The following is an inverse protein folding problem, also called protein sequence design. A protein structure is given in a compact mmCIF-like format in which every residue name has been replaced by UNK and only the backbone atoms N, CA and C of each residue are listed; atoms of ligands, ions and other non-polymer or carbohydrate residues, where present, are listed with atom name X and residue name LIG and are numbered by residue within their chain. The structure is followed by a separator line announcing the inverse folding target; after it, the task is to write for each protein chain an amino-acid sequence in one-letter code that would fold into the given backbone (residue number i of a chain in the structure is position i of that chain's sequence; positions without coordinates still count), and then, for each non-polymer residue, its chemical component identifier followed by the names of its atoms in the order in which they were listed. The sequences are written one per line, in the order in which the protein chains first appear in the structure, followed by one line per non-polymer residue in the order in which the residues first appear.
data_IF_622108282807
#
_entry.id   IF_622108282807
#
_cell.length_a   1.000
_cell.length_b   1.000
_cell.length_c   1.000
_cell.angle_alpha   90.00
_cell.angle_beta   90.00
_cell.angle_gamma   90.00
#
_symmetry.space_group_name_H-M   'P 1'
#
loop_
_entity.id
_entity.type
_entity.pdbx_description
1 polymer ?
#
# COMPACT_ATOMS: atom_id res chain seq x y z
N UNK A 1 -9.81 8.07 10.96
CA UNK A 1 -9.24 8.38 9.65
C UNK A 1 -9.06 6.98 9.46
N UNK A 2 -8.76 6.84 8.03
CA UNK A 2 -8.63 5.09 7.35
C UNK A 2 -7.40 5.24 6.54
N UNK A 3 -6.45 4.53 6.92
CA UNK A 3 -5.38 4.47 5.94
C UNK A 3 -4.63 3.13 5.55
N UNK A 4 -4.79 3.20 4.41
CA UNK A 4 -4.46 1.34 3.62
C UNK A 4 -2.64 1.60 3.46
N UNK A 5 -1.98 0.53 4.07
CA UNK A 5 -0.58 0.74 4.13
C UNK A 5 -0.50 -0.45 2.81
N UNK A 6 0.36 -0.19 2.00
CA UNK A 6 0.61 -0.51 0.99
C UNK A 6 2.22 -1.30 0.56
N UNK A 7 2.58 -2.73 0.42
CA UNK A 7 3.95 -3.16 0.48
C UNK A 7 3.98 -4.12 -0.47
N UNK A 8 5.55 -4.06 -0.13
CA UNK A 8 6.17 -5.27 -1.15
C UNK A 8 6.02 -6.16 -0.20
N UNK A 9 5.62 -7.59 0.16
CA UNK A 9 5.96 -8.85 1.02
C UNK A 9 7.51 -9.47 1.13
N UNK A 10 7.80 -9.26 -0.26
CA UNK A 10 9.28 -9.73 -0.40
C UNK A 10 10.71 -8.91 0.53
N UNK A 11 10.28 -7.86 0.66
CA UNK A 11 11.06 -6.91 1.24
C UNK A 11 10.64 -6.29 2.76
N UNK A 12 9.64 -6.72 3.22
CA UNK A 12 8.85 -6.51 4.55
C UNK A 12 8.38 -7.17 5.59
N UNK A 13 8.73 -7.61 6.51
CA UNK A 13 8.43 -8.70 7.49
C UNK A 13 7.58 -8.14 8.52
N UNK A 14 6.87 -8.96 8.84
CA UNK A 14 5.75 -8.59 9.84
C UNK A 14 5.92 -7.84 10.86
N UNK A 15 7.55 -8.20 11.72
CA UNK A 15 7.57 -7.38 12.50
C UNK A 15 8.17 -5.48 12.06
N UNK A 16 7.99 -5.33 10.69
CA UNK A 16 8.32 -4.45 10.49
C UNK A 16 6.90 -3.49 10.09
N UNK A 17 6.31 -4.37 9.53
CA UNK A 17 4.99 -4.00 9.39
C UNK A 17 3.88 -3.75 10.55
N UNK A 18 4.04 -4.25 11.44
CA UNK A 18 3.95 -4.30 12.78
C UNK A 18 3.67 -3.01 13.65
N UNK A 19 5.59 -2.62 13.76
CA UNK A 19 6.45 -1.52 14.12
C UNK A 19 5.26 -0.22 13.30
N UNK A 20 5.56 0.08 11.80
CA UNK A 20 4.70 0.70 10.90
C UNK A 20 3.60 0.62 11.78
N UNK A 21 2.72 -0.14 11.28
CA UNK A 21 1.28 0.07 12.06
C UNK A 21 1.11 0.99 13.15
N UNK A 22 1.47 0.44 14.64
CA UNK A 22 1.94 1.04 15.34
C UNK A 22 2.23 2.55 15.50
N UNK A 23 2.82 2.96 15.05
CA UNK A 23 3.85 4.67 14.15
C UNK A 23 2.66 5.55 13.61
N UNK A 24 1.89 4.91 13.10
CA UNK A 24 0.31 5.51 11.88
C UNK A 24 -0.66 5.06 12.86
N UNK A 25 -0.99 4.15 13.55
CA UNK A 25 -2.21 4.13 14.67
C UNK A 25 -2.70 5.61 15.22
N UNK A 26 -1.67 6.23 15.89
CA UNK A 26 -2.03 7.24 16.29
C UNK A 26 -4.23 7.28 16.83
N UNK A 27 -4.58 7.99 15.90
CA UNK A 27 -6.26 8.20 15.75
C UNK A 27 -7.05 7.83 14.69
N UNK A 28 -6.42 7.03 13.85
CA UNK A 28 -6.29 6.12 12.42
C UNK A 28 -6.62 5.03 12.72
N UNK A 29 -7.45 4.44 11.71
CA UNK A 29 -7.67 2.67 11.29
C UNK A 29 -6.55 2.59 10.46
N UNK A 30 -5.60 1.43 11.37
CA UNK A 30 -4.28 1.47 10.05
C UNK A 30 -5.15 -0.11 9.03
N UNK A 31 -4.61 -0.49 8.15
CA UNK A 31 -5.09 -1.51 7.30
C UNK A 31 -3.71 -1.58 6.98
N UNK A 32 -3.41 -3.13 7.20
CA UNK A 32 -2.16 -3.69 6.75
C UNK A 32 -2.51 -5.00 6.17
N UNK A 33 -2.89 -5.41 5.15
CA UNK A 33 -2.78 -6.63 4.22
C UNK A 33 -2.47 -7.73 4.98
N UNK A 34 -1.37 -8.04 5.57
CA UNK A 34 -0.96 -9.17 6.09
C UNK A 34 -1.62 -9.63 7.57
N UNK A 35 -2.12 -8.37 8.41
CA UNK A 35 -1.71 -8.41 9.70
C UNK A 35 -3.83 -8.64 9.90
N UNK A 36 -3.96 -7.83 8.63
CA UNK A 36 -5.91 -7.78 9.00
C UNK A 36 -6.89 -8.32 8.53
N UNK A 37 -6.35 -9.17 7.07
CA UNK A 37 -7.00 -9.65 5.97
C UNK A 37 -8.04 -10.67 6.63
N UNK A 38 -7.53 -11.34 7.39
CA UNK A 38 -8.32 -12.70 8.30
C UNK A 38 -9.79 -12.23 8.83
N UNK A 39 -8.76 -10.81 10.06
CA UNK A 39 -10.35 -9.97 10.24
C UNK A 39 -11.31 -10.17 9.53
N UNK A 40 -11.73 -9.58 8.34
CA UNK A 40 -12.52 -9.37 7.35
C UNK A 40 -13.72 -10.79 7.09
N UNK A 41 -13.15 -11.69 7.30
CA UNK A 41 -14.47 -12.67 7.16
C UNK A 41 -14.37 -13.26 5.36
N UNK A 42 -13.47 -12.98 4.48
CA UNK A 42 -13.45 -13.27 3.33
C UNK A 42 -12.27 -13.42 2.64
N UNK A 43 -11.99 -13.40 1.11
CA UNK A 43 -10.68 -13.83 0.85
C UNK A 43 -9.74 -12.62 0.95
N UNK A 44 -8.80 -12.39 0.56
CA UNK A 44 -7.57 -11.44 0.56
C UNK A 44 -7.73 -10.22 -0.32
N UNK A 45 -8.40 -10.40 -0.95
CA UNK A 45 -8.33 -9.67 -2.09
C UNK A 45 -9.37 -9.01 -2.04
N UNK A 46 -10.83 -9.40 -1.78
CA UNK A 46 -11.50 -9.16 -1.13
C UNK A 46 -11.68 -8.12 -0.05
N UNK A 47 -10.64 -8.49 0.92
CA UNK A 47 -10.27 -7.42 2.19
C UNK A 47 -9.93 -6.40 1.77
N UNK A 48 -8.45 -6.40 0.85
CA UNK A 48 -7.97 -5.00 -0.20
C UNK A 48 -8.69 -4.31 -0.62
N UNK A 49 -9.66 -5.27 -1.62
CA UNK A 49 -10.09 -4.01 -1.91
C UNK A 49 -11.08 -2.97 -1.51
N UNK A 50 -11.80 -3.41 -0.61
CA UNK A 50 -12.79 -2.89 0.59
C UNK A 50 -11.87 -1.98 1.12
N UNK A 51 -11.00 -2.26 1.93
CA UNK A 51 -9.86 -1.35 2.55
C UNK A 51 -9.46 -0.20 1.93
N UNK A 52 -9.14 -0.53 0.73
CA UNK A 52 -8.70 0.59 -0.26
C UNK A 52 -9.90 1.09 -0.74
N UNK A 53 -10.78 1.27 -0.66
CA UNK A 53 -11.84 1.41 -1.51
C UNK A 53 -12.37 2.41 -0.06
N UNK A 54 -12.02 2.36 1.18
CA UNK A 54 -13.00 2.90 2.29
C UNK A 54 -11.59 3.86 2.27
N UNK A 55 -10.37 3.71 2.24
CA UNK A 55 -9.12 4.22 2.39
C UNK A 55 -9.36 5.93 2.53
N UNK A 56 -8.78 6.61 3.51
CA UNK A 56 -8.19 8.29 3.35
C UNK A 56 -7.30 8.88 3.21
N UNK A 57 -6.70 7.87 3.66
CA UNK A 57 -4.93 7.57 3.13
C UNK A 57 -4.32 6.21 2.45
N UNK A 58 -3.56 7.16 1.98
CA UNK A 58 -2.92 5.94 1.12
C UNK A 58 -1.78 5.83 1.48
N UNK A 59 -0.63 4.94 2.04
CA UNK A 59 0.83 4.47 2.91
C UNK A 59 1.31 3.72 1.59
N UNK A 60 2.72 4.27 1.22
CA UNK A 60 3.34 3.51 -0.06
C UNK A 60 4.42 3.00 0.61
N UNK A 61 4.77 1.69 1.03
CA UNK A 61 6.46 1.13 1.51
C UNK A 61 7.25 1.52 0.49
N UNK A 62 8.10 2.02 0.85
CA UNK A 62 8.94 2.30 -0.08
C UNK A 62 10.29 1.44 -0.17
N UNK A 63 10.53 0.22 -0.74
CA UNK A 63 11.25 -0.68 -0.79
C UNK A 63 11.75 -1.04 -2.26
N UNK A 64 13.01 -2.20 -2.20
CA UNK A 64 13.44 -2.50 -3.83
C UNK A 64 12.46 -3.26 -4.48
N UNK A 65 11.55 -3.72 -4.25
CA UNK A 65 10.20 -4.34 -5.05
C UNK A 65 9.35 -3.69 -5.15
N UNK A 66 8.87 -2.59 -4.62
CA UNK A 66 7.62 -2.13 -4.23
C UNK A 66 7.65 -1.29 -6.16
N UNK A 67 6.06 -1.48 -6.27
CA UNK A 67 5.48 -1.19 -7.64
C UNK A 67 6.19 -1.76 -8.77
N UNK A 68 6.91 -2.95 -8.05
CA UNK A 68 7.08 -4.05 -9.68
C UNK A 68 6.40 -5.11 -9.64
N UNK A 69 5.66 -5.81 -8.84
CA UNK A 69 4.45 -6.16 -8.76
C UNK A 69 3.35 -5.89 -9.12
N UNK A 70 2.42 -6.19 -9.95
CA UNK A 70 1.00 -6.24 -10.35
C UNK A 70 0.35 -5.97 -9.81
N UNK A 71 0.44 -6.32 -8.10
CA UNK A 71 -0.44 -5.80 -7.01
C UNK A 71 -0.22 -4.49 -6.67
N UNK A 72 1.24 -4.14 -5.78
CA UNK A 72 1.21 -3.12 -5.77
C UNK A 72 1.17 -1.85 -6.62
N UNK A 73 1.73 -1.78 -7.59
CA UNK A 73 1.50 -1.06 -8.92
C UNK A 73 -0.37 -0.90 -9.04
N UNK A 74 -1.37 -1.96 -9.24
CA UNK A 74 -2.55 -1.85 -8.80
C UNK A 74 -2.99 -0.99 -7.96
N UNK A 75 -2.70 -1.09 -6.39
CA UNK A 75 -3.34 -0.21 -5.09
C UNK A 75 -2.84 0.90 -5.35
N UNK A 76 -1.69 1.00 -6.03
CA UNK A 76 -1.08 2.44 -6.20
C UNK A 76 -2.19 3.19 -6.94
N UNK A 77 -1.90 2.58 -8.24
CA UNK A 77 -2.88 3.53 -9.46
C UNK A 77 -4.65 3.49 -8.77
N UNK A 78 -5.09 2.62 -7.82
CA UNK A 78 -6.22 2.83 -7.55
C UNK A 78 -6.48 3.99 -6.58
N UNK A 79 -5.08 4.46 -5.79
CA UNK A 79 -5.22 5.51 -5.02
C UNK A 79 -5.13 6.99 -5.84
N UNK A 80 -4.25 6.51 -6.88
CA UNK A 80 -4.19 7.77 -7.66
C UNK A 80 -5.87 8.09 -8.60
N UNK A 81 -6.48 6.85 -9.15
CA UNK A 81 -7.61 6.98 -9.69
C UNK A 81 -8.35 7.83 -8.45
N UNK A 82 -8.52 7.15 -7.61
CA UNK A 82 -9.39 8.06 -6.41
C UNK A 82 -9.23 9.15 -5.34
N UNK A 83 -7.94 9.72 -5.93
CA UNK A 83 -7.49 11.18 -5.86
C UNK A 83 -7.43 11.53 -4.49
N UNK A 84 -7.11 10.10 -3.66
CA UNK A 84 -6.82 10.56 -1.99
C UNK A 84 -5.15 10.68 -1.90
N UNK A 85 -4.89 11.61 -0.70
CA UNK A 85 -3.61 11.53 -0.32
C UNK A 85 -2.85 10.56 -0.05
N UNK A 86 -1.77 10.64 -0.97
CA UNK A 86 -0.89 9.51 -0.94
C UNK A 86 1.39 10.10 0.00
N UNK A 87 1.39 9.12 0.88
CA UNK A 87 1.96 9.11 1.51
C UNK A 87 3.64 8.18 0.99
N UNK A 88 4.69 8.47 1.03
CA UNK A 88 5.59 7.44 1.22
C UNK A 88 6.42 7.10 2.53
N UNK A 89 6.57 6.08 2.89
CA UNK A 89 7.28 5.31 4.09
C UNK A 89 8.64 5.06 3.23
N UNK A 90 9.63 5.93 3.94
CA UNK A 90 10.95 5.62 3.44
C UNK A 90 11.49 5.03 4.04
N UNK A 91 13.17 4.43 3.82
CA UNK A 91 13.63 3.36 4.71
C UNK A 91 14.36 3.70 6.10
N UNK A 92 14.24 5.49 6.16
CA UNK A 92 14.70 6.20 7.26
C UNK A 92 13.73 6.39 8.07
N UNK A 93 12.83 6.09 7.57
CA UNK A 93 11.30 5.98 8.70
C UNK A 93 10.67 7.38 8.65
N UNK A 94 10.60 7.76 7.77
CA UNK A 94 9.71 9.20 7.62
C UNK A 94 8.77 9.38 7.08
N UNK A 95 8.06 9.78 6.87
CA UNK A 95 6.56 9.75 5.89
C UNK A 95 7.22 11.27 4.88
N UNK A 96 6.56 11.19 3.65
CA UNK A 96 6.76 12.90 2.84
C UNK A 96 5.59 12.15 1.85
N UNK A 97 5.00 13.61 1.48
CA UNK A 97 4.27 13.59 0.77
C UNK A 97 4.11 13.77 -0.73
N UNK A 98 3.47 13.97 -1.93
CA UNK A 98 3.54 13.42 -3.28
C UNK A 98 3.90 14.78 -3.68
N UNK A 99 4.57 15.97 -2.78
CA UNK A 99 5.07 17.42 -3.30
C UNK A 99 5.93 17.36 -2.89
N UNK A 100 7.11 16.80 -1.77
CA UNK A 100 8.22 16.48 -1.49
C UNK A 100 9.35 16.21 -2.37
N UNK A 101 9.99 17.05 -2.47
CA UNK A 101 11.36 16.80 -3.14
C UNK A 101 12.06 15.28 -3.40
N UNK A 102 11.82 14.62 -2.21
CA UNK A 102 11.77 13.00 -1.79
C UNK A 102 11.15 12.19 -2.07
N UNK A 103 10.36 12.79 -2.54
CA UNK A 103 8.96 11.94 -3.47
C UNK A 103 9.35 10.82 -4.72
N UNK A 104 9.91 9.04 -3.76
CA UNK A 104 10.54 8.36 -4.70
C UNK A 104 9.36 7.68 -5.77
N UNK A 105 8.31 7.90 -6.64
CA UNK A 105 7.51 7.28 -7.40
C UNK A 105 7.44 8.30 -8.38
N UNK A 106 8.41 7.95 -9.51
CA UNK A 106 7.44 9.12 -10.54
C UNK A 106 6.19 8.21 -11.45
N UNK A 107 5.36 9.60 -12.10
CA UNK A 107 4.33 9.41 -12.86
C UNK A 107 4.48 8.54 -14.27
N UNK A 108 5.41 8.34 -14.69
CA UNK A 108 5.73 7.78 -16.08
C UNK A 108 6.43 6.30 -15.64
N UNK A 109 6.82 5.79 -14.18
CA UNK A 109 6.98 4.09 -13.94
C UNK A 109 6.24 3.54 -13.48
N UNK A 110 4.83 3.85 -13.66
CA UNK A 110 3.74 3.35 -13.12
C UNK A 110 2.55 3.47 -13.86
N UNK A 111 2.99 3.35 -15.62
CA UNK A 111 1.81 3.91 -16.47
C UNK A 111 1.84 2.71 -16.97
N UNK A 112 2.20 1.14 -17.00
CA UNK A 112 2.01 0.30 -17.65
C UNK A 112 1.18 -1.07 -17.22
N UNK A 113 0.45 -0.66 -15.96
CA UNK A 113 -0.46 -1.64 -15.54
C UNK A 113 -2.17 -1.55 -16.14
N UNK A 114 -2.33 -2.83 -16.32
CA UNK A 114 -3.23 -3.27 -17.53
C UNK A 114 -4.40 -3.05 -15.82
N UNK A 115 -5.74 -1.77 -16.19
CA UNK A 115 -6.99 -1.90 -14.78
C UNK A 115 -7.41 -3.36 -14.40
N UNK A 116 -7.05 -4.48 -14.81
CA UNK A 116 -7.49 -5.98 -13.69
C UNK A 116 -6.74 -6.03 -12.94
N UNK A 117 -7.86 -6.18 -12.00
CA UNK A 117 -7.47 -6.89 -10.44
C UNK A 117 -6.50 -7.90 -10.62
N UNK A 118 -5.25 -7.93 -9.95
CA UNK A 118 -4.56 -9.15 -9.98
C UNK A 118 -4.87 -10.14 -9.48
N UNK A 119 -5.36 -11.14 -9.69
CA UNK A 119 -5.51 -12.59 -9.12
C UNK A 119 -4.49 -13.25 -7.84
N UNK A 120 -5.05 -13.53 -6.80
CA UNK A 120 -4.31 -13.62 -5.59
C UNK A 120 -3.22 -15.21 -5.99
N UNK A 121 -2.68 -15.44 -7.03
CA UNK A 121 -1.91 -16.06 -7.61
C UNK A 121 -0.93 -15.69 -8.29
N UNK A 122 -1.22 -14.39 -8.60
CA UNK A 122 0.19 -13.47 -9.39
C UNK A 122 0.75 -12.91 -8.12
N UNK A 123 0.90 -13.14 -6.96
CA UNK A 123 1.58 -12.51 -6.25
C UNK A 123 2.46 -13.44 -5.11
N UNK A 124 3.18 -14.64 -6.45
CA UNK A 124 3.79 -15.83 -5.39
C UNK A 124 4.64 -15.85 -6.75
N UNK A 125 5.40 -14.82 -6.67
CA UNK A 125 6.58 -14.71 -7.49
C UNK A 125 7.13 -13.60 -6.91
#
# INVERSE_FOLDING_TARGET
MSVFVSYSRADNSLEQLEALRARLAGDADVYVDDLDWAASGGDRADAVHRELARASVFVAVVSVTYGKTPWTAWEFDVALMRGIPKLAYLPDGRLVDERSDEWPFVPSALSESVLSVPTADTSHE
#
